data_IF_168693769507
#
_entry.id   IF_168693769507
#
_cell.length_a   1.000
_cell.length_b   1.000
_cell.length_c   1.000
_cell.angle_alpha   90.00
_cell.angle_beta   90.00
_cell.angle_gamma   90.00
#
_symmetry.space_group_name_H-M   'P 1'
#
loop_
_entity.id
_entity.type
_entity.pdbx_description
1 polymer ?
#
# COMPACT_ATOMS: atom_id res chain seq x y z
N UNK A 1 11.05 2.27 19.71
CA UNK A 1 10.99 1.41 18.72
C UNK A 1 12.56 0.79 18.43
N UNK A 2 12.67 -0.42 17.81
CA UNK A 2 13.72 -0.72 17.34
C UNK A 2 14.49 0.24 16.48
N UNK A 3 15.97 0.22 16.55
CA UNK A 3 16.60 0.63 15.04
C UNK A 3 16.14 0.30 13.59
N UNK A 4 15.99 1.31 12.70
CA UNK A 4 15.01 1.53 11.48
C UNK A 4 13.44 0.81 11.50
N UNK A 5 13.01 0.79 12.63
CA UNK A 5 11.55 0.78 12.37
C UNK A 5 11.01 2.20 12.94
N UNK A 6 9.81 2.21 11.25
CA UNK A 6 9.09 3.14 11.52
C UNK A 6 7.54 3.09 11.46
N UNK A 7 7.08 1.57 11.27
CA UNK A 7 5.49 1.72 11.63
C UNK A 7 5.38 0.36 12.36
N UNK A 8 4.66 0.75 13.69
CA UNK A 8 4.41 -0.19 14.60
C UNK A 8 2.72 -0.79 14.53
N UNK A 9 2.13 -1.56 14.52
CA UNK A 9 0.94 -2.40 15.13
C UNK A 9 1.09 -2.74 16.15
N UNK A 10 0.50 -2.64 17.05
CA UNK A 10 0.96 -3.20 18.46
C UNK A 10 -0.64 -3.52 19.10
N UNK A 11 -1.26 -4.96 19.07
CA UNK A 11 -2.01 -6.32 19.23
C UNK A 11 -3.26 -5.61 19.07
N UNK A 12 -3.67 -5.11 17.44
CA UNK A 12 -4.79 -4.28 17.56
C UNK A 12 -6.22 -5.23 17.65
N UNK A 13 -7.08 -4.77 17.53
CA UNK A 13 -8.26 -5.56 17.60
C UNK A 13 -8.70 -3.97 16.66
N UNK A 14 -10.26 -4.16 15.85
CA UNK A 14 -10.95 -3.41 15.50
C UNK A 14 -12.20 -4.16 14.87
N UNK A 15 -13.12 -3.40 15.91
CA UNK A 15 -14.52 -3.79 15.62
C UNK A 15 -15.26 -2.73 14.77
N UNK A 16 -16.67 -3.35 14.36
CA UNK A 16 -17.16 -2.26 13.93
C UNK A 16 -18.37 -2.07 14.23
N UNK A 17 -19.55 -1.62 14.95
CA UNK A 17 -21.03 -1.33 15.29
C UNK A 17 -21.77 -1.22 13.74
N UNK A 18 -22.50 -2.78 13.58
CA UNK A 18 -23.63 -2.47 12.60
C UNK A 18 -25.27 -2.97 13.07
N UNK A 19 -25.75 -1.71 13.54
CA UNK A 19 -27.10 -1.81 13.85
C UNK A 19 -27.01 -2.61 15.50
N UNK A 20 -28.01 -3.70 16.03
CA UNK A 20 -27.52 -4.67 17.22
C UNK A 20 -26.13 -5.96 17.02
N UNK A 21 -25.70 -6.09 16.02
CA UNK A 21 -24.46 -6.43 15.75
C UNK A 21 -23.13 -5.81 15.75
N UNK A 22 -21.98 -6.48 16.35
CA UNK A 22 -20.77 -6.05 15.98
C UNK A 22 -20.08 -6.61 14.64
N UNK A 23 -19.33 -6.33 14.44
CA UNK A 23 -18.49 -7.41 12.97
C UNK A 23 -17.19 -6.55 13.56
N UNK A 24 -16.28 -8.06 13.82
CA UNK A 24 -14.92 -7.63 15.08
C UNK A 24 -14.00 -8.15 12.84
N UNK A 25 -13.54 -7.14 12.33
CA UNK A 25 -12.56 -6.53 11.05
C UNK A 25 -11.23 -7.14 11.71
N UNK A 26 -10.59 -7.27 12.74
CA UNK A 26 -9.47 -7.48 13.06
C UNK A 26 -9.16 -7.91 14.57
N UNK A 27 -8.66 -8.90 14.36
CA UNK A 27 -8.39 -9.80 15.93
C UNK A 27 -7.14 -9.35 16.23
N UNK A 28 -6.17 -9.12 16.98
CA UNK A 28 -4.90 -9.10 17.85
C UNK A 28 -3.89 -9.31 16.98
N UNK A 29 -3.70 -8.00 15.83
CA UNK A 29 -2.65 -8.00 15.03
C UNK A 29 -1.87 -7.39 15.33
N UNK A 30 -0.22 -7.77 15.31
CA UNK A 30 1.23 -7.35 14.99
C UNK A 30 1.64 -7.15 14.09
N UNK A 31 2.29 -5.92 13.25
CA UNK A 31 3.17 -6.03 12.52
C UNK A 31 4.36 -4.97 12.48
N UNK A 32 5.30 -4.79 11.86
CA UNK A 32 6.37 -3.96 12.03
C UNK A 32 6.66 -3.65 10.47
N UNK A 33 7.07 -2.11 10.04
CA UNK A 33 7.75 -1.67 9.46
C UNK A 33 8.46 -1.21 8.85
N UNK A 34 10.02 -1.85 8.41
CA UNK A 34 10.74 -0.75 8.39
C UNK A 34 10.86 0.07 7.39
N UNK A 35 12.00 1.37 7.78
CA UNK A 35 12.14 2.45 6.66
C UNK A 35 12.65 1.91 5.59
N UNK A 36 12.01 2.02 4.61
CA UNK A 36 12.71 1.69 3.43
C UNK A 36 11.97 0.05 2.89
N UNK A 37 11.11 -0.40 3.58
CA UNK A 37 10.58 -1.35 3.35
C UNK A 37 9.60 -1.35 2.53
N UNK A 38 9.48 -2.45 2.03
CA UNK A 38 7.81 -2.83 0.55
C UNK A 38 7.30 -3.82 1.28
N UNK A 39 6.20 -3.98 1.91
CA UNK A 39 5.27 -4.85 2.01
C UNK A 39 4.44 -4.85 1.24
N UNK A 40 4.24 -6.22 1.49
CA UNK A 40 2.40 -6.55 0.88
C UNK A 40 1.52 -7.43 1.25
N UNK A 41 0.18 -6.76 2.11
CA UNK A 41 -0.66 -7.65 2.53
C UNK A 41 -1.49 -8.18 1.55
N UNK A 42 -1.31 -9.59 1.46
CA UNK A 42 -2.13 -10.46 0.77
C UNK A 42 -3.25 -11.13 1.73
N UNK A 43 -4.53 -11.32 0.95
CA UNK A 43 -5.64 -12.06 1.64
C UNK A 43 -6.57 -12.34 1.24
N UNK A 44 -7.85 -13.11 1.35
CA UNK A 44 -9.05 -13.04 0.86
C UNK A 44 -9.85 -11.53 1.38
N UNK A 45 -10.83 -11.45 0.30
CA UNK A 45 -11.88 -10.32 0.33
C UNK A 45 -12.54 -10.22 1.99
N UNK A 46 -12.26 -9.12 2.60
CA UNK A 46 -13.18 -9.08 3.70
C UNK A 46 -12.21 -9.33 4.72
N UNK A 47 -10.82 -9.62 4.61
CA UNK A 47 -9.64 -10.36 6.18
C UNK A 47 -9.54 -9.13 6.44
N UNK A 48 -9.95 -7.85 6.53
CA UNK A 48 -9.50 -6.43 7.11
C UNK A 48 -8.21 -5.57 6.97
N UNK A 49 -7.50 -5.87 5.40
CA UNK A 49 -6.76 -5.24 4.48
C UNK A 49 -6.68 -3.73 4.65
N UNK A 50 -7.91 -3.35 4.34
CA UNK A 50 -7.95 -2.09 3.86
C UNK A 50 -8.57 -1.15 5.23
N UNK A 51 -8.75 -2.46 6.45
CA UNK A 51 -9.20 -1.72 7.81
C UNK A 51 -7.60 -1.69 8.05
N UNK A 52 -6.63 -2.24 7.83
CA UNK A 52 -5.43 -1.55 8.36
C UNK A 52 -5.02 -0.54 7.95
N UNK A 53 -4.77 -0.32 6.32
CA UNK A 53 -4.79 0.73 5.72
C UNK A 53 -5.15 1.90 6.41
N UNK A 54 -6.60 1.95 6.76
CA UNK A 54 -7.16 2.97 7.58
C UNK A 54 -7.09 3.39 8.62
N UNK A 55 -6.47 2.08 9.31
CA UNK A 55 -5.74 2.73 10.81
C UNK A 55 -4.43 3.19 10.65
N UNK A 56 -3.60 3.04 9.80
CA UNK A 56 -2.57 3.42 9.17
C UNK A 56 -2.36 5.05 8.61
N UNK A 57 -3.59 4.76 7.91
CA UNK A 57 -3.72 6.63 7.55
C UNK A 57 -4.08 7.18 8.13
N UNK A 58 -5.19 6.97 9.25
CA UNK A 58 -5.46 7.81 10.34
C UNK A 58 -6.81 8.23 10.52
N UNK A 59 -7.17 7.38 8.98
CA UNK A 59 -9.18 7.59 8.52
C UNK A 59 -9.89 6.50 10.13
N UNK A 60 -9.30 5.74 10.85
CA UNK A 60 -9.84 5.05 11.94
C UNK A 60 -8.89 5.13 13.00
N UNK A 61 -9.63 4.81 14.29
CA UNK A 61 -8.60 4.28 14.92
C UNK A 61 -9.40 3.04 16.04
N UNK A 62 -8.26 1.91 16.49
CA UNK A 62 -8.22 0.73 16.76
C UNK A 62 -9.15 0.88 18.06
N UNK A 63 -10.04 -0.35 17.99
CA UNK A 63 -10.54 -0.64 19.08
C UNK A 63 -10.12 -1.22 20.70
N UNK A 64 -8.64 -1.66 20.16
CA UNK A 64 -8.08 -1.91 21.31
C UNK A 64 -6.05 -1.88 20.58
N UNK A 65 -5.71 -1.76 21.15
CA UNK A 65 -4.39 -1.95 20.81
C UNK A 65 -3.97 -0.43 20.64
N UNK A 66 -2.71 -0.10 19.39
CA UNK A 66 -1.96 1.07 19.54
C UNK A 66 -1.49 1.01 17.93
N UNK A 67 -1.27 1.65 17.23
CA UNK A 67 -1.00 2.40 15.78
C UNK A 67 0.37 3.24 16.18
N UNK A 68 1.43 2.90 15.70
CA UNK A 68 2.47 4.25 15.98
C UNK A 68 3.12 4.47 14.18
N UNK A 69 3.17 5.47 14.33
CA UNK A 69 4.45 5.78 12.78
C UNK A 69 5.61 6.60 12.93
N UNK A 70 6.51 6.66 12.71
CA UNK A 70 7.82 7.40 13.37
C UNK A 70 7.78 7.87 14.77
N UNK A 71 7.31 7.00 15.50
CA UNK A 71 7.93 7.06 17.07
C UNK A 71 6.50 8.28 17.72
N UNK A 72 5.59 8.19 16.80
CA UNK A 72 4.09 8.52 17.11
C UNK A 72 2.91 7.76 17.39
N UNK A 73 2.21 8.32 17.95
CA UNK A 73 0.58 7.34 18.07
C UNK A 73 0.14 8.17 16.68
N UNK A 74 -0.52 7.38 15.74
CA UNK A 74 -1.56 7.49 14.78
C UNK A 74 -2.78 8.00 15.50
N UNK A 75 -3.58 9.06 15.40
CA UNK A 75 -4.63 9.76 16.03
C UNK A 75 -5.82 10.67 15.15
N UNK A 76 -5.08 10.55 13.73
CA UNK A 76 -5.32 11.01 12.98
C UNK A 76 -4.28 11.38 11.33
N UNK A 77 -5.42 11.64 10.30
CA UNK A 77 -4.34 11.95 8.88
C UNK A 77 -3.52 12.55 9.29
N UNK A 78 -1.70 12.40 8.37
CA UNK A 78 -1.35 13.51 8.76
C UNK A 78 -0.35 13.20 7.39
N UNK A 79 0.67 14.48 6.82
CA UNK A 79 1.59 14.79 5.83
C UNK A 79 2.81 14.09 5.57
N UNK A 80 3.30 13.01 6.59
CA UNK A 80 4.20 12.18 6.73
C UNK A 80 3.54 10.77 6.01
N UNK A 81 2.58 10.56 5.78
CA UNK A 81 1.96 9.59 4.89
C UNK A 81 0.95 9.89 4.30
N UNK A 82 0.64 9.02 2.91
CA UNK A 82 0.04 9.48 1.94
C UNK A 82 -0.81 7.92 1.30
N UNK A 83 -2.19 8.09 1.56
CA UNK A 83 -2.81 6.77 0.86
C UNK A 83 -3.43 6.85 -0.70
N UNK A 84 -2.96 6.00 -1.54
CA UNK A 84 -3.74 6.12 -3.15
C UNK A 84 -4.80 4.80 -2.81
N UNK A 85 -5.97 5.74 -3.14
CA UNK A 85 -7.39 4.85 -2.95
C UNK A 85 -7.48 4.03 -4.29
N UNK A 86 -8.21 2.94 -4.16
CA UNK A 86 -8.14 1.97 -5.87
C UNK A 86 -8.83 2.71 -6.93
N UNK A 87 -9.74 3.56 -6.46
CA UNK A 87 -11.10 4.39 -7.89
C UNK A 87 -9.72 6.11 -8.10
N UNK A 88 -8.63 5.96 -7.71
CA UNK A 88 -7.56 6.83 -8.08
C UNK A 88 -7.80 8.11 -7.18
N UNK A 89 -9.44 8.74 -6.95
CA UNK A 89 -9.32 9.62 -5.98
C UNK A 89 -8.97 10.96 -6.65
N UNK A 90 -9.09 10.86 -8.18
CA UNK A 90 -8.54 12.52 -8.49
C UNK A 90 -9.34 13.64 -8.54
N UNK A 91 -8.97 14.31 -7.84
CA UNK A 91 -9.99 16.33 -8.01
C UNK A 91 -10.36 16.18 -9.50
N UNK A 92 -11.60 15.86 -10.08
CA UNK A 92 -11.80 16.05 -10.96
C UNK A 92 -11.94 17.05 -11.82
N UNK A 93 -12.28 18.30 -11.26
CA UNK A 93 -12.05 20.16 -11.57
C UNK A 93 -10.36 20.46 -11.53
N UNK A 94 -9.66 19.83 -11.42
CA UNK A 94 -8.16 19.75 -11.70
C UNK A 94 -7.97 18.98 -12.76
N UNK A 95 -6.92 19.65 -13.13
CA UNK A 95 -6.08 19.34 -14.48
C UNK A 95 -4.99 18.32 -13.75
N UNK A 96 -3.91 17.68 -14.92
CA UNK A 96 -2.97 16.80 -14.15
C UNK A 96 -2.21 17.23 -13.08
N UNK A 97 -1.35 18.73 -13.75
CA UNK A 97 -1.07 19.26 -13.00
C UNK A 97 -1.65 20.11 -11.82
N UNK A 98 -2.32 20.14 -11.67
CA UNK A 98 -2.76 20.62 -10.92
C UNK A 98 -3.63 19.54 -9.82
N UNK A 99 -3.61 18.36 -9.97
CA UNK A 99 -3.59 17.23 -8.99
C UNK A 99 -2.35 16.94 -8.58
N UNK A 100 -1.01 16.89 -9.19
CA UNK A 100 -0.12 16.58 -8.49
C UNK A 100 0.46 18.22 -7.50
N UNK A 101 0.41 19.09 -7.85
CA UNK A 101 0.68 20.44 -7.16
C UNK A 101 -0.28 20.29 -5.78
N UNK A 102 -2.10 19.85 -6.30
CA UNK A 102 -2.30 20.10 -4.88
C UNK A 102 -1.77 19.92 -3.29
N UNK A 103 -1.07 18.61 -2.73
CA UNK A 103 -0.70 18.50 -1.80
C UNK A 103 0.34 19.63 -1.36
N UNK A 104 1.40 20.07 -2.32
CA UNK A 104 2.51 20.60 -2.18
C UNK A 104 1.64 22.00 -2.07
N UNK A 105 0.85 22.94 -2.53
CA UNK A 105 -0.11 23.52 -2.01
C UNK A 105 -0.18 23.85 -0.59
N UNK A 106 -0.91 22.69 -0.23
CA UNK A 106 -1.17 22.69 1.26
C UNK A 106 -0.59 22.42 2.20
N UNK A 107 0.83 22.46 1.50
CA UNK A 107 2.30 22.19 2.64
C UNK A 107 3.02 23.63 2.61
N UNK A 108 2.24 24.67 1.93
CA UNK A 108 3.08 26.09 1.92
C UNK A 108 4.08 25.87 0.98
N UNK A 109 4.32 25.22 -0.29
CA UNK A 109 5.72 24.84 -1.25
C UNK A 109 5.79 26.47 -1.98
N UNK A 110 6.96 27.19 -2.14
CA UNK A 110 6.68 28.10 -2.87
C UNK A 110 6.37 27.82 -4.42
N UNK A 111 5.74 28.60 -5.37
CA UNK A 111 5.07 28.64 -6.43
C UNK A 111 6.22 27.84 -7.49
N UNK A 112 7.29 28.82 -7.17
CA UNK A 112 8.66 27.99 -8.12
C UNK A 112 9.23 26.82 -7.73
N UNK A 113 9.59 26.16 -6.92
CA UNK A 113 9.81 24.62 -6.33
C UNK A 113 8.19 23.87 -6.86
N UNK A 114 6.89 24.16 -6.74
CA UNK A 114 5.79 23.45 -6.58
C UNK A 114 6.48 23.02 -8.62
N UNK A 115 6.25 24.37 -9.09
CA UNK A 115 6.56 23.48 -10.29
C UNK A 115 7.70 22.89 -11.31
N UNK A 116 8.74 22.99 -10.46
CA UNK A 116 9.82 22.31 -10.70
C UNK A 116 9.53 20.51 -10.17
N UNK A 117 8.69 20.88 -8.70
CA UNK A 117 8.63 18.89 -8.29
C UNK A 117 7.04 18.70 -9.36
N UNK A 118 6.56 18.96 -9.54
CA UNK A 118 5.39 18.78 -10.87
C UNK A 118 5.96 18.54 -12.00
N UNK A 119 7.02 19.09 -12.39
CA UNK A 119 7.33 18.64 -13.72
C UNK A 119 8.32 17.74 -13.65
N UNK A 120 8.80 17.32 -12.45
CA UNK A 120 9.86 16.39 -12.16
C UNK A 120 8.96 14.92 -12.51
N UNK A 121 7.99 15.44 -11.72
CA UNK A 121 6.81 13.96 -11.39
C UNK A 121 6.05 13.58 -13.31
N UNK A 122 5.69 14.91 -13.77
CA UNK A 122 5.00 14.90 -14.94
C UNK A 122 5.68 13.68 -16.08
N UNK A 123 7.53 14.36 -15.80
CA UNK A 123 8.15 13.90 -16.72
C UNK A 123 8.64 12.05 -16.04
N UNK A 124 8.74 11.58 -14.50
CA UNK A 124 8.85 10.36 -14.17
C UNK A 124 7.44 9.90 -14.70
N UNK A 125 6.04 9.84 -14.79
CA UNK A 125 5.25 9.51 -15.08
C UNK A 125 4.95 8.93 -16.52
N UNK A 126 5.73 10.01 -17.23
CA UNK A 126 5.60 9.95 -19.07
C UNK A 126 4.42 10.55 -19.10
N UNK A 127 3.91 11.92 -19.09
CA UNK A 127 2.88 12.38 -19.32
C UNK A 127 2.62 13.69 -19.66
N UNK A 128 3.89 14.01 -20.32
CA UNK A 128 4.77 15.30 -20.88
C UNK A 128 3.01 16.02 -22.34
N UNK A 129 3.01 17.02 -22.10
CA UNK A 129 1.78 17.09 -23.24
C UNK A 129 0.52 17.04 -22.61
N UNK A 130 0.35 16.16 -21.43
CA UNK A 130 -0.82 16.22 -20.53
C UNK A 130 -1.05 16.90 -19.62
N UNK A 131 -0.39 18.06 -19.48
CA UNK A 131 -0.07 18.91 -17.76
C UNK A 131 -1.58 19.68 -17.63
N UNK A 132 -1.91 19.87 -18.86
CA UNK A 132 -3.76 20.72 -18.52
C UNK A 132 -4.78 20.03 -19.00
N UNK A 133 -4.73 18.91 -19.23
CA UNK A 133 -5.98 17.75 -19.16
C UNK A 133 -6.65 17.45 -18.03
N UNK A 134 -7.56 17.24 -17.95
CA UNK A 134 -8.45 16.64 -16.88
C UNK A 134 -8.68 15.14 -16.74
N UNK A 135 -9.25 14.70 -15.65
CA UNK A 135 -8.90 13.39 -15.14
C UNK A 135 -10.07 12.45 -16.07
N UNK A 136 -11.01 13.30 -16.69
CA UNK A 136 -12.10 12.66 -17.73
C UNK A 136 -11.36 12.38 -19.05
N UNK A 137 -10.52 13.22 -19.38
CA UNK A 137 -9.62 13.30 -20.98
C UNK A 137 -8.62 12.08 -20.85
N UNK A 138 -8.41 11.47 -19.74
CA UNK A 138 -7.17 10.64 -19.67
C UNK A 138 -7.28 9.00 -19.73
N UNK A 139 -7.09 8.25 -20.20
CA UNK A 139 -7.16 6.72 -19.79
C UNK A 139 -7.22 5.87 -18.47
N UNK A 140 -7.13 4.88 -17.92
CA UNK A 140 -7.67 4.33 -16.95
C UNK A 140 -5.86 4.12 -16.29
N UNK A 141 -5.11 3.65 -17.01
CA UNK A 141 -3.88 3.96 -16.72
C UNK A 141 -2.47 5.44 -16.77
N UNK A 142 -3.43 6.23 -17.40
CA UNK A 142 -2.49 7.48 -16.95
C UNK A 142 -3.38 8.06 -15.93
N UNK A 143 -4.74 8.10 -15.26
CA UNK A 143 -5.29 8.45 -14.10
C UNK A 143 -4.52 7.81 -13.15
N UNK A 144 -4.19 6.70 -13.09
CA UNK A 144 -3.55 5.85 -12.29
C UNK A 144 -2.05 6.40 -11.90
N UNK A 145 -1.40 6.70 -12.92
CA UNK A 145 0.29 7.36 -13.12
C UNK A 145 0.01 8.62 -12.54
N UNK A 146 -0.98 9.20 -12.50
CA UNK A 146 -1.36 11.16 -12.09
C UNK A 146 -1.57 11.00 -10.87
N UNK A 147 -2.31 9.42 -10.16
CA UNK A 147 -2.66 9.63 -8.56
C UNK A 147 -1.25 8.84 -8.39
N UNK A 148 -0.42 8.17 -8.71
CA UNK A 148 0.99 7.99 -7.86
C UNK A 148 2.22 9.02 -7.89
N UNK A 149 1.96 9.86 -8.95
CA UNK A 149 2.64 11.03 -9.12
C UNK A 149 2.16 12.07 -7.97
N UNK A 150 0.85 12.17 -7.81
CA UNK A 150 0.07 13.26 -6.45
C UNK A 150 0.67 12.66 -5.09
N UNK A 151 0.84 11.57 -5.25
CA UNK A 151 0.88 10.79 -3.70
C UNK A 151 2.14 11.18 -3.50
N UNK A 152 3.20 11.10 -4.28
CA UNK A 152 4.75 10.86 -4.70
C UNK A 152 5.09 12.42 -4.04
N UNK A 153 4.58 13.13 -4.93
CA UNK A 153 5.30 14.77 -5.18
C UNK A 153 5.13 15.50 -3.59
N UNK A 154 4.34 14.93 -2.32
CA UNK A 154 4.06 15.63 -0.93
C UNK A 154 5.28 14.84 -0.25
N UNK A 155 6.48 14.34 -1.25
CA UNK A 155 7.02 13.08 -0.56
C UNK A 155 7.03 12.72 1.21
N UNK A 156 6.11 11.45 0.85
CA UNK A 156 5.81 10.96 2.22
C UNK A 156 6.79 10.20 2.66
N UNK A 157 6.72 9.81 4.00
CA UNK A 157 7.91 8.95 4.72
C UNK A 157 7.19 7.79 4.05
N UNK A 158 5.73 7.53 4.31
CA UNK A 158 5.17 6.40 4.35
C UNK A 158 4.06 6.48 2.80
N UNK A 159 4.31 5.37 2.22
CA UNK A 159 3.00 5.14 0.93
C UNK A 159 2.36 3.88 1.38
N UNK A 160 1.17 4.06 1.13
CA UNK A 160 -0.15 3.41 1.14
C UNK A 160 -0.99 3.30 0.09
N UNK A 161 -1.52 1.56 -0.47
CA UNK A 161 -1.36 1.54 -1.02
C UNK A 161 -2.49 0.59 -1.56
N UNK A 162 -3.74 0.65 -1.87
CA UNK A 162 -5.18 -0.41 -2.25
C UNK A 162 -5.46 -0.88 -3.17
N UNK A 163 -5.09 -1.65 -3.50
CA UNK A 163 -5.36 -2.65 -4.73
C UNK A 163 -4.85 -1.79 -6.03
N UNK A 164 -3.84 -0.90 -5.77
CA UNK A 164 -3.66 0.11 -6.75
C UNK A 164 -3.90 -0.58 -8.47
N UNK A 165 -3.64 -1.84 -8.48
CA UNK A 165 -3.61 -1.94 -10.09
C UNK A 165 -4.60 -3.11 -10.40
N UNK A 166 -5.63 -3.19 -9.89
CA UNK A 166 -6.84 -4.25 -9.70
C UNK A 166 -7.52 -3.57 -10.87
N UNK A 167 -7.82 -2.59 -11.27
CA UNK A 167 -8.39 -2.34 -12.66
C UNK A 167 -7.57 -1.84 -13.52
N UNK A 168 -6.43 -2.78 -13.91
CA UNK A 168 -5.72 -2.16 -14.98
C UNK A 168 -5.47 -3.91 -16.05
N UNK A 169 -5.59 -3.64 -17.44
CA UNK A 169 -4.88 -4.85 -17.83
C UNK A 169 -3.40 -5.21 -17.71
N UNK A 170 -3.44 -6.64 -17.98
CA UNK A 170 -2.14 -7.30 -17.95
C UNK A 170 -0.87 -6.63 -18.50
N UNK A 171 -0.96 -5.84 -19.20
CA UNK A 171 0.11 -4.85 -19.83
C UNK A 171 0.59 -4.11 -19.34
N UNK A 172 -0.46 -3.45 -18.86
CA UNK A 172 -0.21 -1.49 -18.91
C UNK A 172 -0.26 -2.11 -16.90
N UNK A 173 -0.34 -3.17 -16.00
CA UNK A 173 -0.75 -3.55 -14.87
C UNK A 173 0.92 -3.80 -14.52
N UNK A 174 1.75 -4.54 -15.51
CA UNK A 174 3.05 -4.94 -15.43
C UNK A 174 4.03 -3.62 -16.09
N UNK A 175 3.89 -2.78 -16.95
CA UNK A 175 4.57 -1.33 -17.03
C UNK A 175 4.25 -0.46 -15.32
N UNK A 176 3.19 -0.81 -15.06
CA UNK A 176 2.91 0.46 -13.55
C UNK A 176 3.31 -0.33 -12.37
N UNK A 177 3.84 -1.68 -12.34
CA UNK A 177 5.07 -1.97 -11.56
C UNK A 177 6.24 -2.24 -11.21
N UNK A 178 6.70 -2.09 -12.87
CA UNK A 178 8.36 -1.83 -12.90
C UNK A 178 8.18 -0.21 -12.85
N UNK A 179 7.10 0.72 -13.00
CA UNK A 179 7.39 2.79 -12.80
C UNK A 179 7.69 2.13 -11.62
N UNK A 180 6.82 1.65 -10.47
CA UNK A 180 6.41 2.17 -8.96
C UNK A 180 7.93 1.29 -8.54
N UNK A 181 8.40 0.23 -8.68
CA UNK A 181 9.71 -0.33 -8.35
C UNK A 181 10.72 1.15 -8.45
N UNK A 182 10.86 1.35 -9.91
CA UNK A 182 11.90 2.19 -10.35
C UNK A 182 11.86 3.44 -9.36
N UNK A 183 10.75 4.31 -9.08
CA UNK A 183 10.12 4.91 -8.58
C UNK A 183 11.11 4.86 -6.59
N UNK A 184 10.54 3.49 -6.29
CA UNK A 184 10.47 3.40 -4.98
C UNK A 184 11.93 3.37 -4.76
N UNK A 185 12.71 2.08 -5.49
CA UNK A 185 14.43 1.67 -5.34
C UNK A 185 15.04 3.80 -5.51
N UNK A 186 14.83 4.65 -6.13
CA UNK A 186 15.36 6.00 -5.92
C UNK A 186 14.82 6.64 -4.41
N UNK A 187 14.06 6.43 -4.17
CA UNK A 187 13.44 7.32 -2.73
C UNK A 187 13.45 6.26 -1.73
N UNK A 188 13.49 4.82 -1.92
CA UNK A 188 13.74 4.27 -0.43
C UNK A 188 12.60 4.62 0.46
N UNK A 189 11.46 4.49 0.07
CA UNK A 189 10.30 4.85 1.27
C UNK A 189 9.74 3.84 1.48
N UNK A 190 9.22 3.94 2.83
CA UNK A 190 8.23 2.39 3.44
C UNK A 190 6.62 2.39 2.58
N UNK A 191 6.49 1.76 2.11
CA UNK A 191 5.21 1.01 1.58
C UNK A 191 4.38 -0.26 1.69
N UNK A 192 3.16 0.40 2.33
CA UNK A 192 2.54 -0.70 2.56
C UNK A 192 1.46 -1.01 1.49
N UNK A 193 1.63 -1.92 0.64
CA UNK A 193 0.54 -2.65 -0.40
C UNK A 193 -0.04 -3.30 0.11
N UNK A 194 -1.47 -3.22 -0.74
CA UNK A 194 -2.36 -4.46 -0.10
C UNK A 194 -2.93 -4.42 -2.15
N UNK A 195 -2.67 -5.84 -2.18
CA UNK A 195 -3.35 -7.01 -3.34
C UNK A 195 -4.00 -8.39 -2.69
N UNK A 196 -4.88 -8.56 -3.73
CA UNK A 196 -5.46 -10.07 -3.90
C UNK A 196 -4.40 -10.98 -4.90
N UNK A 197 -3.50 -10.50 -5.15
CA UNK A 197 -2.22 -11.23 -6.68
C UNK A 197 -1.14 -11.40 -6.23
N UNK A 198 -0.95 -12.88 -6.07
CA UNK A 198 0.43 -13.00 -5.08
C UNK A 198 1.26 -12.90 -5.65
N UNK A 199 1.37 -12.80 -7.04
CA UNK A 199 2.16 -12.50 -8.30
C UNK A 199 2.64 -10.97 -8.06
N UNK A 200 2.07 -10.26 -7.89
CA UNK A 200 2.54 -9.05 -7.83
C UNK A 200 2.80 -8.48 -6.29
N UNK A 201 2.27 -9.62 -5.60
CA UNK A 201 3.13 -9.25 -4.14
C UNK A 201 4.54 -9.81 -4.27
N UNK A 202 4.81 -10.85 -4.67
CA UNK A 202 6.06 -11.07 -5.18
C UNK A 202 7.40 -10.57 -5.80
N UNK A 203 6.46 -10.27 -6.61
CA UNK A 203 7.65 -9.34 -7.70
C UNK A 203 7.86 -7.88 -6.82
N UNK A 204 7.02 -7.57 -6.11
CA UNK A 204 6.68 -6.00 -5.71
C UNK A 204 7.63 -5.81 -4.00
N UNK A 205 7.44 -7.54 -3.12
CA UNK A 205 7.69 -7.02 -1.69
C UNK A 205 8.81 -7.33 -1.12
N UNK A 206 9.55 -6.66 -0.24
CA UNK A 206 10.65 -7.13 0.71
C UNK A 206 10.20 -8.26 1.64
N UNK A 207 8.58 -8.32 1.99
CA UNK A 207 7.84 -8.71 2.61
C UNK A 207 6.62 -9.03 2.74
N UNK A 208 5.98 -10.56 2.42
CA UNK A 208 4.73 -10.63 2.03
C UNK A 208 4.25 -10.83 3.35
N UNK A 209 2.74 -10.18 3.53
CA UNK A 209 1.86 -10.91 5.18
C UNK A 209 0.89 -11.47 4.44
N UNK A 210 0.38 -12.61 5.57
CA UNK A 210 -0.63 -13.22 4.74
C UNK A 210 -1.45 -12.70 5.46
N UNK A 211 -2.78 -12.46 5.80
CA UNK A 211 -4.14 -12.35 6.53
C UNK A 211 -5.38 -13.61 6.30
N UNK A 212 -5.89 -14.25 7.41
CA UNK A 212 -6.54 -14.93 7.58
C UNK A 212 -8.64 -14.62 7.23
N UNK A 213 -9.02 -15.11 7.24
CA UNK A 213 -10.93 -13.87 6.44
C UNK A 213 -10.74 -13.76 7.93
N UNK A 214 -11.89 -13.30 7.79
CA UNK A 214 -12.76 -12.20 9.35
C UNK A 214 -12.76 -13.66 10.41
N UNK A 215 -12.33 -12.81 11.89
CA UNK A 215 -11.84 -12.13 11.92
C UNK A 215 -10.03 -11.83 11.21
N UNK A 216 -10.03 -10.41 10.75
CA UNK A 216 -8.74 -10.79 9.88
C UNK A 216 -7.36 -11.31 11.15
N UNK A 217 -6.50 -12.05 10.98
CA UNK A 217 -5.62 -12.06 11.56
C UNK A 217 -4.27 -12.40 10.76
N UNK A 218 -2.66 -11.67 11.22
CA UNK A 218 -1.82 -12.49 10.21
C UNK A 218 -1.49 -13.98 10.65
N UNK A 219 -1.75 -14.41 9.53
CA UNK A 219 -0.82 -16.04 9.31
C UNK A 219 0.70 -16.47 9.52
N UNK A 220 0.87 -15.34 8.37
CA UNK A 220 2.28 -15.89 8.51
C UNK A 220 3.23 -14.81 7.70
N UNK A 221 4.49 -14.47 7.64
CA UNK A 221 5.23 -13.11 6.68
C UNK A 221 6.21 -13.47 6.37
N UNK A 222 6.59 -13.86 4.86
CA UNK A 222 7.40 -14.23 3.69
C UNK A 222 8.22 -12.99 3.40
N UNK A 223 10.22 -12.96 4.00
CA UNK A 223 10.72 -12.31 3.61
C UNK A 223 11.56 -13.02 1.95
N UNK A 224 10.87 -12.11 0.64
CA UNK A 224 11.39 -11.88 -0.31
C UNK A 224 12.77 -11.82 -0.71
N UNK A 225 13.88 -13.05 -0.87
CA UNK A 225 15.41 -12.56 -0.41
C UNK A 225 15.83 -12.28 -2.22
N UNK A 226 14.88 -12.79 -2.98
CA UNK A 226 15.35 -12.38 -4.28
C UNK A 226 15.35 -11.30 -5.08
N UNK A 227 16.60 -10.85 -5.66
CA UNK A 227 16.61 -9.52 -6.09
C UNK A 227 15.66 -9.29 -7.16
N UNK A 228 15.75 -7.85 -7.42
CA UNK A 228 14.50 -7.18 -8.08
C UNK A 228 15.79 -6.88 -9.09
N UNK A 229 15.27 -6.67 -10.84
CA UNK A 229 13.61 -7.20 -11.09
C UNK A 229 13.29 -8.63 -10.70
N UNK A 230 12.48 -9.08 -10.65
CA UNK A 230 12.39 -9.90 -10.19
C UNK A 230 11.43 -11.41 -11.53
N UNK A 231 11.84 -12.46 -11.44
CA UNK A 231 10.50 -13.65 -12.37
C UNK A 231 10.24 -14.10 -11.55
N UNK A 232 8.93 -13.99 -11.25
CA UNK A 232 7.93 -14.31 -10.71
C UNK A 232 7.71 -16.21 -10.72
N UNK A 233 8.14 -16.50 -12.33
CA UNK A 233 7.96 -17.74 -13.22
C UNK A 233 9.23 -18.80 -12.71
N UNK A 234 9.96 -18.13 -11.52
CA UNK A 234 11.73 -18.46 -11.88
C UNK A 234 12.00 -18.76 -10.34
N UNK A 235 12.77 -20.14 -10.03
CA UNK A 235 13.31 -20.82 -8.88
C UNK A 235 12.48 -20.01 -7.71
N UNK A 236 13.47 -19.86 -6.42
CA UNK A 236 12.69 -19.25 -5.93
C UNK A 236 11.37 -18.51 -5.37
N UNK A 237 11.09 -17.84 -5.96
CA UNK A 237 10.11 -17.26 -6.16
C UNK A 237 9.01 -17.91 -6.58
N UNK A 238 8.58 -18.78 -7.78
CA UNK A 238 7.73 -19.95 -8.09
C UNK A 238 7.02 -20.34 -6.78
N UNK A 239 7.86 -21.05 -5.69
CA UNK A 239 7.91 -21.76 -4.87
C UNK A 239 7.46 -21.07 -3.79
N UNK A 240 7.82 -19.94 -3.50
CA UNK A 240 7.09 -18.91 -2.56
C UNK A 240 5.35 -18.42 -2.67
N UNK A 241 5.20 -18.51 -4.46
CA UNK A 241 4.15 -18.42 -4.52
C UNK A 241 2.91 -19.63 -4.70
N UNK A 242 3.28 -20.62 -5.10
CA UNK A 242 3.01 -21.95 -4.44
C UNK A 242 2.41 -22.15 -3.45
N UNK A 243 3.65 -22.08 -2.32
CA UNK A 243 3.72 -22.06 -0.47
C UNK A 243 2.73 -20.78 -0.27
N UNK A 244 2.40 -19.66 -0.33
CA UNK A 244 1.18 -18.87 -0.21
C UNK A 244 0.24 -18.81 -0.61
N UNK A 245 -0.51 -19.23 -1.96
CA UNK A 245 -1.17 -20.07 -2.15
C UNK A 245 -2.13 -21.26 -1.75
N UNK A 246 -0.87 -21.99 -1.43
CA UNK A 246 -1.90 -22.98 -0.57
C UNK A 246 -2.15 -22.42 0.77
N UNK A 247 -1.47 -21.95 1.78
CA UNK A 247 -1.72 -21.75 2.86
C UNK A 247 -3.06 -20.21 2.44
N UNK A 248 -3.16 -19.82 1.53
CA UNK A 248 -4.62 -19.20 1.41
C UNK A 248 -5.69 -19.89 1.23
N UNK A 249 -5.48 -20.60 0.54
CA UNK A 249 -6.46 -22.15 0.38
C UNK A 249 -7.11 -22.39 2.10
N UNK A 250 -5.71 -23.23 1.94
CA UNK A 250 -6.14 -23.48 3.76
C UNK A 250 -6.59 -22.60 4.18
N UNK A 251 -6.44 -21.14 5.03
CA UNK A 251 -6.84 -20.60 5.59
C UNK A 251 -8.49 -20.22 5.29
N UNK A 252 -8.43 -20.21 4.24
CA UNK A 252 -9.69 -20.08 3.07
C UNK A 252 -11.00 -21.32 3.88
N UNK A 253 -10.25 -22.68 3.74
CA UNK A 253 -11.24 -23.54 4.31
C UNK A 253 -11.30 -23.50 5.85
N UNK A 254 -10.67 -23.28 6.20
CA UNK A 254 -10.45 -23.70 7.68
C UNK A 254 -10.33 -22.09 8.52
N UNK A 255 -10.77 -21.42 8.88
CA UNK A 255 -10.60 -20.01 9.40
C UNK A 255 -10.54 -19.75 11.25
N UNK A 256 -10.73 -21.30 11.59
CA UNK A 256 -10.09 -21.42 13.07
C UNK A 256 -8.77 -22.23 13.33
N UNK A 257 -7.92 -22.75 12.49
CA UNK A 257 -6.87 -23.33 12.78
C UNK A 257 -5.77 -22.77 12.41
N UNK A 258 -6.26 -21.62 11.53
CA UNK A 258 -4.73 -21.18 10.95
C UNK A 258 -3.61 -20.95 11.96
N UNK A 259 -2.50 -22.16 11.84
CA UNK A 259 -1.27 -21.87 12.93
C UNK A 259 -0.73 -20.27 12.71
N UNK A 260 -0.45 -19.90 13.81
CA UNK A 260 0.22 -18.33 14.35
C UNK A 260 1.90 -19.19 14.20
N UNK A 261 2.10 -18.36 12.47
CA UNK A 261 3.73 -19.20 12.40
C UNK A 261 4.82 -17.83 13.62
N UNK A 262 5.54 -18.29 14.43
CA UNK A 262 6.42 -17.46 14.97
C UNK A 262 7.28 -16.83 14.10
N UNK A 263 7.84 -16.00 14.46
CA UNK A 263 8.48 -15.06 13.57
C UNK A 263 9.74 -15.25 13.44
N UNK A 264 10.20 -15.52 11.86
CA UNK A 264 11.19 -15.74 11.14
C UNK A 264 12.29 -14.67 11.29
N UNK A 265 13.43 -15.27 12.87
CA UNK A 265 14.30 -14.44 12.86
C UNK A 265 15.60 -14.19 12.05
#
# INVERSE_FOLDING_TARGET
MAEGQCVQFQRICKTYASGRNEVVALHDVSLQIREGEFICIVGPSGCGKTTMLNLLAGFEVPTKGSVEAFGRRIDGPGPDRTMMFQDYALFPWLTVQGNIEYGLRRLGVAAKERAEIVRHYVDLIDLKGFERKFPRQLSGGMRQRVALARALAVKPRLLLMDEPFAALDSFTREKMQDELIRVWERERKAVLFITHNIDEAIKLADVVVVMSPRPGRITSEFRVNSPRPRDVDSGECLELVHHIRELLHLVSANPTTAPVAAPVG
#
